data_IF_103025423318
#
_entry.id   IF_103025423318
#
_cell.length_a   1.000
_cell.length_b   1.000
_cell.length_c   1.000
_cell.angle_alpha   90.00
_cell.angle_beta   90.00
_cell.angle_gamma   90.00
#
_symmetry.space_group_name_H-M   'P 1'
#
loop_
_entity.id
_entity.type
_entity.pdbx_description
1 polymer ?
#
# COMPACT_ATOMS: atom_id res chain seq x y z
N UNK A 1 1.90 -16.94 -14.88
CA UNK A 1 2.84 -16.96 -13.71
C UNK A 1 3.96 -17.02 -13.80
N UNK A 2 4.65 -17.10 -14.83
CA UNK A 2 6.11 -17.77 -15.34
C UNK A 2 7.09 -16.05 -14.80
N UNK A 3 6.56 -15.16 -14.54
CA UNK A 3 7.28 -14.15 -14.18
C UNK A 3 7.88 -14.03 -12.34
N UNK A 4 6.97 -14.51 -11.60
CA UNK A 4 7.03 -14.96 -9.96
C UNK A 4 8.65 -15.31 -9.78
N UNK A 5 8.86 -16.53 -10.78
CA UNK A 5 9.94 -17.08 -10.53
C UNK A 5 11.56 -16.22 -10.54
N UNK A 6 11.44 -15.25 -11.21
CA UNK A 6 12.38 -13.89 -11.06
C UNK A 6 12.53 -13.11 -9.70
N UNK A 7 11.29 -13.48 -8.70
CA UNK A 7 11.56 -12.46 -7.26
C UNK A 7 12.50 -13.53 -6.89
N UNK A 8 13.48 -12.81 -6.02
CA UNK A 8 14.39 -13.27 -4.35
C UNK A 8 13.55 -13.13 -3.35
N UNK A 9 14.04 -13.70 -2.56
CA UNK A 9 13.25 -13.57 -0.79
C UNK A 9 13.13 -12.12 -0.68
N UNK A 10 14.40 -11.17 -0.86
CA UNK A 10 13.92 -9.76 -0.41
C UNK A 10 13.30 -9.14 -1.56
N UNK A 11 12.49 -9.20 -2.53
CA UNK A 11 12.24 -8.90 -2.67
C UNK A 11 10.54 -9.43 -2.89
N UNK A 12 10.37 -10.21 -1.88
CA UNK A 12 8.92 -10.46 -0.88
C UNK A 12 8.97 -10.31 -0.08
N UNK A 13 10.42 -9.93 0.57
CA UNK A 13 10.61 -9.39 2.04
C UNK A 13 10.25 -8.26 1.69
N UNK A 14 10.31 -7.07 0.75
CA UNK A 14 9.96 -6.09 0.73
C UNK A 14 8.21 -5.76 0.28
N UNK A 15 7.88 -6.85 -0.58
CA UNK A 15 6.19 -6.77 -1.05
C UNK A 15 5.78 -7.20 0.21
N UNK A 16 5.71 -8.09 1.61
CA UNK A 16 5.37 -8.17 3.09
C UNK A 16 5.14 -6.79 3.84
N UNK A 17 6.57 -6.39 3.64
CA UNK A 17 6.80 -5.12 4.60
C UNK A 17 6.06 -4.17 3.63
N UNK A 18 5.48 -3.55 2.99
CA UNK A 18 4.86 -2.78 2.54
C UNK A 18 3.46 -3.01 2.40
N UNK A 19 2.92 -4.36 2.46
CA UNK A 19 1.68 -4.36 2.81
C UNK A 19 1.63 -4.54 4.09
N UNK A 20 1.70 -5.22 4.86
CA UNK A 20 1.65 -4.83 6.33
C UNK A 20 1.58 -3.13 6.77
N UNK A 21 3.01 -2.39 6.45
CA UNK A 21 2.67 -1.05 6.72
C UNK A 21 1.25 -0.04 6.33
N UNK A 22 0.77 -0.74 4.88
CA UNK A 22 -0.16 0.02 4.39
C UNK A 22 -1.45 -0.58 5.43
N UNK A 23 -1.54 -1.60 5.79
CA UNK A 23 -2.47 -2.19 6.77
C UNK A 23 -2.39 -1.65 7.94
N UNK A 24 -1.92 -1.49 8.34
CA UNK A 24 -1.18 -0.86 10.20
C UNK A 24 -1.38 0.68 9.93
N UNK A 25 -1.26 1.16 9.22
CA UNK A 25 -1.17 2.76 9.17
C UNK A 25 -2.55 3.56 8.73
N UNK A 26 -3.74 2.37 8.39
CA UNK A 26 -4.84 2.88 8.33
C UNK A 26 -5.16 3.34 9.68
N UNK A 27 -5.69 2.64 10.50
CA UNK A 27 -6.18 3.34 12.06
C UNK A 27 -5.65 4.36 12.59
N UNK A 28 -4.41 4.83 11.90
CA UNK A 28 -3.59 6.31 12.47
C UNK A 28 -3.78 7.32 11.20
N UNK A 29 -4.08 7.14 10.16
CA UNK A 29 -4.09 8.07 8.89
C UNK A 29 -5.45 8.53 9.14
N UNK A 30 -6.44 7.51 8.97
CA UNK A 30 -8.01 8.00 8.88
C UNK A 30 -8.28 9.06 10.09
N UNK A 31 -8.19 9.10 11.47
CA UNK A 31 -8.76 9.95 12.13
C UNK A 31 -8.12 10.91 11.93
N UNK A 32 -6.75 11.09 11.56
CA UNK A 32 -5.97 11.82 11.31
C UNK A 32 -6.36 13.10 10.19
N UNK A 33 -6.60 12.15 9.01
CA UNK A 33 -7.49 12.78 7.73
C UNK A 33 -8.74 13.47 8.28
N UNK A 34 -9.99 12.71 8.87
CA UNK A 34 -11.02 12.92 9.06
C UNK A 34 -10.91 14.80 9.62
N UNK A 35 -9.46 14.89 10.82
CA UNK A 35 -9.60 15.99 11.36
C UNK A 35 -9.25 17.52 10.47
N UNK A 36 -8.87 16.96 9.06
CA UNK A 36 -8.88 18.02 8.07
C UNK A 36 -9.94 18.06 6.98
N UNK A 37 -9.83 16.55 6.77
CA UNK A 37 -11.09 16.54 6.32
C UNK A 37 -13.22 17.15 6.46
N UNK A 38 -12.97 16.57 7.78
CA UNK A 38 -14.48 16.93 7.71
C UNK A 38 -14.83 18.45 8.08
N UNK A 39 -14.08 19.66 8.39
CA UNK A 39 -13.91 21.05 8.58
C UNK A 39 -13.93 21.97 6.93
N UNK A 40 -13.42 20.91 5.87
CA UNK A 40 -13.62 21.02 4.23
C UNK A 40 -14.58 20.56 3.65
N UNK A 41 -15.34 19.48 4.60
CA UNK A 41 -16.34 18.83 3.85
C UNK A 41 -16.27 18.04 2.62
N UNK A 42 -14.76 17.32 2.43
CA UNK A 42 -14.35 16.87 2.11
C UNK A 42 -14.00 15.29 2.28
N UNK A 43 -14.24 14.38 1.45
CA UNK A 43 -14.72 12.56 2.37
C UNK A 43 -13.20 12.47 2.32
N UNK A 44 -13.02 11.78 3.44
CA UNK A 44 -11.96 11.72 3.93
C UNK A 44 -11.09 10.29 3.12
N UNK A 45 -11.73 9.42 2.52
CA UNK A 45 -10.88 8.86 1.48
C UNK A 45 -10.51 9.35 0.71
N UNK A 46 -10.88 10.59 -0.13
CA UNK A 46 -10.23 10.87 -1.28
C UNK A 46 -8.81 11.61 -0.58
N UNK A 47 -8.51 11.72 0.07
CA UNK A 47 -7.45 12.72 0.52
C UNK A 47 -6.74 11.45 1.37
N UNK A 48 -7.57 10.16 1.51
CA UNK A 48 -6.28 9.49 2.48
C UNK A 48 -6.23 8.73 1.10
N UNK A 49 -6.89 8.64 0.10
CA UNK A 49 -6.33 7.62 -0.91
C UNK A 49 -5.00 7.75 -1.83
N UNK A 50 -4.18 8.92 -1.61
CA UNK A 50 -2.62 9.21 -1.86
C UNK A 50 -1.92 8.42 -0.78
N UNK A 51 -2.60 8.35 0.21
CA UNK A 51 -1.46 8.08 1.15
C UNK A 51 -1.42 5.99 1.42
N UNK A 52 -2.85 5.78 1.38
CA UNK A 52 -3.26 4.21 0.93
C UNK A 52 -2.27 3.55 0.05
N UNK A 53 -2.53 4.12 -1.03
CA UNK A 53 -2.02 3.83 -2.24
C UNK A 53 -0.19 4.24 -2.92
N UNK A 54 0.44 4.95 -1.84
CA UNK A 54 1.59 5.10 -1.27
C UNK A 54 2.31 3.76 -1.29
N UNK A 55 2.02 3.10 -0.59
CA UNK A 55 2.53 1.68 -0.06
C UNK A 55 2.76 0.97 -1.43
N UNK A 56 2.01 0.85 -2.25
CA UNK A 56 2.12 -0.09 -3.47
C UNK A 56 2.99 0.80 -4.46
N UNK A 57 3.02 2.13 -4.73
CA UNK A 57 3.81 2.63 -5.34
C UNK A 57 5.41 2.18 -4.78
N UNK A 58 5.47 2.39 -4.04
CA UNK A 58 6.51 2.15 -2.82
C UNK A 58 7.18 0.63 -3.24
N UNK A 59 6.66 -0.18 -3.09
CA UNK A 59 6.98 -1.53 -3.32
C UNK A 59 7.17 -1.71 -5.06
N UNK A 60 6.52 -1.05 -6.15
CA UNK A 60 6.96 -1.03 -7.28
C UNK A 60 8.16 -0.64 -7.56
N UNK A 61 8.24 0.64 -6.80
CA UNK A 61 10.03 1.47 -6.93
C UNK A 61 10.85 0.68 -6.53
N UNK A 62 10.54 -0.08 -5.55
CA UNK A 62 12.09 -0.68 -4.94
C UNK A 62 11.68 -1.98 -5.44
N UNK A 63 11.03 -2.90 -5.58
CA UNK A 63 11.39 -4.17 -6.34
C UNK A 63 11.16 -4.13 -7.83
N UNK A 64 11.10 -3.01 -8.50
CA UNK A 64 11.11 -3.30 -9.86
C UNK A 64 11.22 -4.03 -10.64
N UNK A 65 10.16 -4.73 -10.65
CA UNK A 65 9.69 -6.11 -11.38
C UNK A 65 8.25 -5.93 -11.19
N UNK A 66 7.51 -6.69 -12.59
CA UNK A 66 6.67 -6.62 -12.98
C UNK A 66 5.80 -7.31 -11.95
N UNK A 67 4.49 -7.03 -11.80
CA UNK A 67 3.52 -7.56 -10.50
C UNK A 67 3.72 -7.01 -9.33
N UNK A 68 4.73 -6.51 -8.87
CA UNK A 68 5.19 -6.27 -7.62
C UNK A 68 3.91 -5.64 -6.64
N UNK A 69 3.67 -4.70 -7.17
CA UNK A 69 2.33 -3.49 -6.95
C UNK A 69 0.72 -4.76 -6.64
N UNK A 70 0.89 -5.80 -7.75
CA UNK A 70 -0.32 -6.64 -7.57
C UNK A 70 -0.39 -7.47 -6.53
N UNK A 71 1.11 -7.80 -6.39
CA UNK A 71 0.98 -8.50 -5.26
C UNK A 71 1.35 -8.16 -3.77
N UNK A 72 1.22 -6.90 -3.65
CA UNK A 72 1.23 -6.19 -2.53
C UNK A 72 -0.37 -5.71 -2.29
N UNK A 73 -1.11 -5.65 -3.16
CA UNK A 73 -2.56 -5.27 -3.03
C UNK A 73 -3.48 -6.23 -3.04
N UNK A 74 -2.91 -7.57 -3.24
CA UNK A 74 -3.60 -9.03 -3.17
C UNK A 74 -3.09 -9.26 -1.83
N UNK A 75 -1.61 -9.27 -1.00
CA UNK A 75 -1.52 -9.52 0.24
C UNK A 75 -2.59 -8.56 1.05
N UNK A 76 -2.46 -7.16 0.76
CA UNK A 76 -3.04 -6.40 1.50
C UNK A 76 -4.85 -6.95 1.53
N UNK A 77 -5.18 -7.24 0.46
CA UNK A 77 -7.05 -8.02 0.29
C UNK A 77 -6.92 -9.39 1.39
N UNK A 78 -5.95 -10.11 1.38
CA UNK A 78 -6.04 -11.74 1.89
C UNK A 78 -6.07 -11.07 3.20
N UNK A 79 -5.18 -10.09 3.94
CA UNK A 79 -5.00 -9.86 5.52
C UNK A 79 -5.91 -8.63 5.29
#
# INVERSE_FOLDING_TARGET
MSWLRKYSSQDLLYIAIMSALGLAAKPIITPLIHLISAPLMIPGGSLAGGLYMMWIALAIAIVNKPGAGLLVGITQAIV
#
